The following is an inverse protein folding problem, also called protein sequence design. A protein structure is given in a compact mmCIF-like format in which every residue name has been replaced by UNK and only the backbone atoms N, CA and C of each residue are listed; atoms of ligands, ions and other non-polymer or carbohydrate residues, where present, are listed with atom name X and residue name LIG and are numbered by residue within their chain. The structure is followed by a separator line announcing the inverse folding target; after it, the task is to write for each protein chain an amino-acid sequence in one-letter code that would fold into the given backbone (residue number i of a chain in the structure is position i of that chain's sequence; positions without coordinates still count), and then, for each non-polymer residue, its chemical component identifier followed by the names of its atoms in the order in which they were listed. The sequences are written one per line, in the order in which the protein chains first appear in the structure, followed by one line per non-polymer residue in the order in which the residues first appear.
data_IF_787249861694
#
_entry.id   IF_787249861694
#
_cell.length_a   1.000
_cell.length_b   1.000
_cell.length_c   1.000
_cell.angle_alpha   90.00
_cell.angle_beta   90.00
_cell.angle_gamma   90.00
#
_symmetry.space_group_name_H-M   'P 1'
#
loop_
_entity.id
_entity.type
_entity.pdbx_description
1 polymer ?
#
# COMPACT_ATOMS: atom_id res chain seq x y z
N UNK A 1 -3.33 -36.01 -7.93
CA UNK A 1 -3.16 -34.78 -6.76
C UNK A 1 -4.88 -34.30 -7.40
N UNK A 2 -4.82 -33.46 -8.50
CA UNK A 2 -5.70 -32.49 -8.82
C UNK A 2 -7.00 -32.73 -8.76
N UNK A 3 -7.54 -34.31 -9.14
CA UNK A 3 -8.57 -34.58 -9.17
C UNK A 3 -9.31 -35.28 -8.43
N UNK A 4 -8.73 -35.23 -7.16
CA UNK A 4 -8.55 -35.55 -5.72
C UNK A 4 -9.16 -34.54 -4.97
N UNK A 5 -8.48 -33.41 -5.27
CA UNK A 5 -9.05 -31.77 -4.43
C UNK A 5 -10.11 -31.31 -5.45
N UNK A 6 -10.28 -31.82 -6.41
CA UNK A 6 -11.77 -31.15 -7.06
C UNK A 6 -13.10 -31.98 -6.42
N UNK A 7 -12.93 -33.32 -6.73
CA UNK A 7 -13.76 -33.88 -5.65
C UNK A 7 -14.10 -34.06 -4.18
N UNK A 8 -12.99 -33.60 -3.33
CA UNK A 8 -12.99 -32.79 -2.10
C UNK A 8 -13.63 -31.56 -1.97
N UNK A 9 -13.62 -30.45 -2.88
CA UNK A 9 -14.11 -29.19 -3.30
C UNK A 9 -15.20 -29.31 -3.23
N UNK A 10 -15.89 -30.55 -4.41
CA UNK A 10 -17.11 -30.31 -4.50
C UNK A 10 -17.92 -30.90 -3.43
N UNK A 11 -17.69 -31.90 -2.63
CA UNK A 11 -18.10 -32.70 -1.53
C UNK A 11 -17.64 -31.50 -0.21
N UNK A 12 -17.35 -30.73 0.13
CA UNK A 12 -16.98 -29.50 0.90
C UNK A 12 -18.20 -28.71 0.63
N UNK A 13 -18.82 -28.13 -0.57
CA UNK A 13 -19.38 -27.52 -1.30
C UNK A 13 -20.91 -27.79 -1.06
N UNK A 14 -21.02 -29.40 -1.26
CA UNK A 14 -22.81 -30.00 -1.41
C UNK A 14 -22.78 -30.13 0.34
N UNK A 15 -21.76 -30.72 1.17
CA UNK A 15 -21.74 -30.86 2.22
C UNK A 15 -22.37 -29.42 3.04
N UNK A 16 -21.95 -28.39 2.76
CA UNK A 16 -22.00 -27.05 4.09
C UNK A 16 -23.95 -26.74 3.58
N UNK A 17 -24.29 -27.08 2.30
CA UNK A 17 -25.67 -26.92 2.07
C UNK A 17 -26.53 -27.63 2.79
N UNK A 18 -26.18 -28.91 3.30
CA UNK A 18 -26.72 -29.71 4.35
C UNK A 18 -26.92 -29.24 5.48
N UNK A 19 -26.14 -28.06 6.09
CA UNK A 19 -26.30 -27.98 7.26
C UNK A 19 -27.77 -27.08 7.59
N UNK A 20 -27.67 -27.26 8.45
CA UNK A 20 -29.25 -26.61 9.27
C UNK A 20 -28.84 -25.22 9.93
N UNK A 21 -27.94 -24.31 9.48
CA UNK A 21 -27.09 -23.35 9.75
C UNK A 21 -28.16 -22.25 9.90
N UNK A 22 -28.28 -20.93 10.06
CA UNK A 22 -28.62 -19.76 9.54
C UNK A 22 -28.20 -18.59 10.29
N UNK A 23 -26.89 -17.99 9.92
CA UNK A 23 -26.52 -16.61 10.80
C UNK A 23 -27.56 -15.74 11.16
N UNK A 24 -27.30 -15.20 12.30
CA UNK A 24 -27.78 -13.64 12.61
C UNK A 24 -27.66 -13.13 11.70
N UNK A 25 -28.83 -12.20 11.23
CA UNK A 25 -28.69 -10.78 10.44
C UNK A 25 -27.87 -9.76 10.57
N UNK A 26 -27.30 -9.73 12.24
CA UNK A 26 -26.27 -8.46 12.47
C UNK A 26 -24.87 -9.12 12.21
N UNK A 27 -24.38 -10.50 12.15
CA UNK A 27 -23.16 -11.31 11.63
C UNK A 27 -23.22 -10.22 9.77
N UNK A 28 -23.95 -10.90 9.01
CA UNK A 28 -24.28 -10.11 7.67
C UNK A 28 -23.88 -8.66 8.07
N UNK A 29 -24.83 -8.27 8.49
CA UNK A 29 -24.15 -6.16 8.68
C UNK A 29 -22.80 -6.07 8.54
N UNK A 30 -22.32 -6.98 9.74
CA UNK A 30 -20.95 -6.43 10.58
C UNK A 30 -20.07 -6.96 9.26
N UNK A 31 -20.06 -7.99 8.59
CA UNK A 31 -19.28 -8.10 7.27
C UNK A 31 -19.68 -7.66 5.90
N UNK A 32 -20.21 -6.76 5.95
CA UNK A 32 -20.79 -5.63 4.87
C UNK A 32 -20.15 -4.57 5.20
N UNK A 33 -19.94 -4.24 6.47
CA UNK A 33 -19.60 -2.63 7.12
C UNK A 33 -18.19 -3.07 6.99
N UNK A 34 -17.45 -4.28 7.95
CA UNK A 34 -16.02 -4.58 7.37
C UNK A 34 -15.49 -4.42 6.14
N UNK A 35 -16.36 -5.39 5.51
CA UNK A 35 -15.75 -5.50 4.01
C UNK A 35 -15.48 -3.95 2.96
N UNK A 36 -16.85 -3.17 3.28
CA UNK A 36 -16.85 -1.40 2.76
C UNK A 36 -16.00 -1.17 3.48
N UNK A 37 -14.97 -0.67 4.67
CA UNK A 37 -14.56 -0.17 5.36
C UNK A 37 -13.02 -0.49 4.92
N UNK A 38 -12.31 -1.48 4.71
CA UNK A 38 -11.72 -2.47 4.09
C UNK A 38 -11.61 -2.39 2.43
N UNK A 39 -12.55 -2.00 1.45
CA UNK A 39 -12.81 -1.87 0.33
C UNK A 39 -12.27 -0.35 0.19
N UNK A 40 -12.51 0.88 1.01
CA UNK A 40 -12.18 2.22 1.00
C UNK A 40 -10.90 2.35 1.52
N UNK A 41 -10.68 1.49 2.56
CA UNK A 41 -9.11 1.78 2.99
C UNK A 41 -7.74 0.90 1.88
N UNK A 42 -8.28 0.16 1.33
CA UNK A 42 -7.59 -0.20 -0.16
C UNK A 42 -7.21 0.68 -0.80
N UNK A 43 -9.03 1.11 -1.63
CA UNK A 43 -8.69 2.35 -2.62
C UNK A 43 -7.43 3.45 -1.74
N UNK A 44 -7.57 4.02 -1.04
CA UNK A 44 -7.07 5.22 -0.46
C UNK A 44 -5.19 5.12 -0.59
N UNK A 45 -5.00 3.69 0.07
CA UNK A 45 -3.98 3.59 -0.24
C UNK A 45 -3.14 2.45 -1.75
N UNK A 46 -4.35 2.07 -2.79
CA UNK A 46 -4.06 2.08 -3.74
C UNK A 46 -3.92 3.42 -4.62
N UNK A 47 -4.51 4.65 -4.27
CA UNK A 47 -4.25 5.92 -5.18
C UNK A 47 -2.77 6.33 -4.18
N UNK A 48 -2.30 5.96 -3.00
CA UNK A 48 -1.15 6.73 -2.62
C UNK A 48 0.00 5.92 -3.45
N UNK A 49 -0.31 4.48 -3.94
CA UNK A 49 0.95 3.58 -4.30
C UNK A 49 1.04 4.21 -5.55
N UNK A 50 -0.20 4.25 -6.12
CA UNK A 50 -0.11 5.10 -7.82
C UNK A 50 0.45 6.36 -7.99
N UNK A 51 0.55 7.07 -6.94
CA UNK A 51 1.25 8.37 -6.94
C UNK A 51 2.87 8.26 -6.84
N UNK A 52 3.32 7.27 -5.89
CA UNK A 52 4.40 6.51 -5.86
C UNK A 52 4.85 6.13 -6.75
N UNK A 53 4.39 5.37 -7.82
CA UNK A 53 4.75 4.05 -8.16
C UNK A 53 4.63 4.41 -10.11
N UNK A 54 3.53 5.42 -10.11
CA UNK A 54 3.02 5.58 -11.52
C UNK A 54 2.18 4.36 -12.02
N UNK A 55 1.92 3.05 -11.10
CA UNK A 55 1.49 1.38 -11.43
C UNK A 55 0.12 2.09 -11.54
N UNK A 56 -0.14 1.91 -13.02
CA UNK A 56 -1.94 1.85 -13.32
C UNK A 56 -2.76 0.75 -13.06
N UNK A 57 -2.02 -0.40 -12.47
CA UNK A 57 -2.87 -1.04 -11.79
C UNK A 57 -3.49 -0.95 -10.85
N UNK A 58 -2.62 -0.39 -9.77
CA UNK A 58 -3.19 -0.01 -8.48
C UNK A 58 -4.19 1.42 -8.23
N UNK A 59 -4.20 2.26 -9.99
CA UNK A 59 -5.16 2.90 -9.87
C UNK A 59 -6.73 2.53 -10.32
N UNK A 60 -6.47 1.53 -11.32
CA UNK A 60 -7.25 1.17 -11.87
C UNK A 60 -8.48 0.01 -10.38
N UNK A 61 -7.37 -0.79 -10.29
CA UNK A 61 -8.14 -1.46 -8.74
C UNK A 61 -8.75 -0.62 -7.45
N UNK A 62 -8.10 0.63 -7.29
CA UNK A 62 -7.98 1.75 -6.31
C UNK A 62 -9.43 2.14 -6.81
N UNK A 63 -9.94 2.47 -8.32
CA UNK A 63 -11.45 2.85 -8.62
C UNK A 63 -12.40 1.50 -8.43
N UNK A 64 -11.78 0.45 -8.72
CA UNK A 64 -12.96 -0.87 -8.75
C UNK A 64 -13.33 -1.04 -7.14
N UNK A 65 -12.04 -1.04 -6.05
CA UNK A 65 -13.13 -0.75 -4.88
C UNK A 65 -13.49 -0.14 -4.37
N UNK A 66 -13.30 0.92 -4.83
CA UNK A 66 -14.54 2.33 -4.59
C UNK A 66 -15.84 2.08 -5.24
N UNK A 67 -15.74 1.62 -6.41
CA UNK A 67 -17.34 1.72 -7.06
C UNK A 67 -17.85 0.54 -6.50
N UNK A 68 -16.85 -0.82 -5.83
CA UNK A 68 -17.45 -2.01 -5.46
C UNK A 68 -17.76 -1.64 -3.87
N UNK A 69 -17.49 -1.06 -3.42
CA UNK A 69 -17.84 -0.60 -1.85
C UNK A 69 -18.42 0.57 -1.54
N UNK A 70 -18.65 1.38 -2.81
CA UNK A 70 -20.15 2.40 -2.72
C UNK A 70 -21.45 1.38 -2.84
N UNK A 71 -21.42 0.00 -4.44
CA UNK A 71 -22.53 -0.36 -4.39
C UNK A 71 -22.80 -1.47 -2.99
N UNK A 72 -21.70 -1.97 -2.35
CA UNK A 72 -22.01 -3.00 -1.37
C UNK A 72 -22.67 -1.55 -0.13
N UNK A 73 -22.40 -0.38 0.25
CA UNK A 73 -22.88 0.30 0.73
C UNK A 73 -24.10 0.58 0.84
N UNK A 74 -24.18 0.86 -0.04
CA UNK A 74 -25.87 1.34 -0.81
C UNK A 74 -26.95 0.04 -0.30
N UNK A 75 -26.37 -1.10 -0.86
CA UNK A 75 -27.08 -2.07 -0.47
C UNK A 75 -27.65 -2.50 0.65
N UNK A 76 -26.44 -2.39 1.64
CA UNK A 76 -26.32 -2.82 2.92
C UNK A 76 -27.37 -1.55 3.34
N UNK A 77 -27.69 -0.69 3.32
CA UNK A 77 -28.19 0.55 3.79
C UNK A 77 -29.62 0.20 3.74
N UNK A 78 -30.21 -0.63 2.09
CA UNK A 78 -31.26 -0.68 1.65
C UNK A 78 -31.99 -2.14 2.69
N UNK A 79 -30.95 -2.91 3.43
CA UNK A 79 -31.09 -3.97 3.71
C UNK A 79 -31.79 -3.81 5.53
N UNK A 80 -30.96 -2.45 5.82
CA UNK A 80 -31.12 -2.11 7.18
C UNK A 80 -32.32 -1.84 7.28
N UNK A 81 -32.81 -1.00 6.21
CA UNK A 81 -34.43 -0.62 6.44
C UNK A 81 -35.06 -1.88 6.67
N UNK A 82 -35.28 -2.55 5.55
CA UNK A 82 -36.12 -3.96 5.58
C UNK A 82 -35.90 -4.98 7.00
N UNK A 83 -34.96 -4.54 7.74
CA UNK A 83 -34.29 -5.62 8.74
C UNK A 83 -35.21 -4.74 9.79
N UNK A 84 -34.99 -3.90 10.00
CA UNK A 84 -36.19 -2.64 11.20
C UNK A 84 -37.62 -2.71 11.06
N UNK A 85 -37.89 -3.17 9.62
CA UNK A 85 -39.52 -3.83 9.30
C UNK A 85 -39.94 -5.12 9.65
N UNK A 86 -38.43 -6.24 10.53
CA UNK A 86 -39.34 -7.65 10.23
C UNK A 86 -39.15 -8.15 9.41
N UNK A 87 -38.86 -8.23 8.31
CA UNK A 87 -39.20 -8.98 6.87
C UNK A 87 -37.86 -9.86 6.81
N UNK A 88 -36.69 -9.88 7.75
CA UNK A 88 -35.38 -10.68 7.83
C UNK A 88 -35.72 -12.37 6.81
N UNK A 89 -37.04 -12.97 7.00
CA UNK A 89 -37.18 -14.51 6.78
C UNK A 89 -36.99 -14.20 5.10
N UNK A 90 -37.43 -13.10 4.56
CA UNK A 90 -38.06 -13.15 3.22
C UNK A 90 -36.68 -12.49 2.44
N UNK A 91 -35.81 -12.32 2.73
CA UNK A 91 -34.46 -11.34 2.33
C UNK A 91 -33.54 -12.84 1.32
N UNK A 92 -33.85 -12.60 0.11
CA UNK A 92 -32.90 -12.92 -0.89
C UNK A 92 -31.46 -12.32 -1.23
N UNK A 93 -30.44 -12.99 -1.63
CA UNK A 93 -28.77 -12.46 -1.59
C UNK A 93 -29.53 -11.21 -3.20
N UNK A 94 -28.44 -10.24 -2.42
CA UNK A 94 -29.23 -9.09 -3.10
C UNK A 94 -28.16 -8.69 -4.97
N UNK A 95 -29.22 -7.76 -5.38
CA UNK A 95 -28.39 -8.37 -6.92
C UNK A 95 -26.62 -7.15 -6.98
N UNK A 96 -27.01 -6.19 -5.84
CA UNK A 96 -26.25 -5.95 -5.74
C UNK A 96 -24.79 -6.33 -5.45
N UNK A 97 -24.75 -7.66 -4.88
CA UNK A 97 -23.24 -8.23 -4.08
C UNK A 97 -22.85 -8.93 -5.83
N UNK A 98 -24.02 -9.49 -6.77
CA UNK A 98 -23.48 -9.77 -7.99
C UNK A 98 -22.54 -8.55 -9.09
N UNK A 99 -23.60 -7.35 -9.07
CA UNK A 99 -22.97 -6.81 -9.94
C UNK A 99 -21.25 -5.75 -9.42
N UNK A 100 -21.57 -5.36 -8.06
CA UNK A 100 -19.71 -5.41 -7.24
C UNK A 100 -18.73 -6.21 -7.44
N UNK A 101 -19.45 -7.99 -7.24
CA UNK A 101 -18.22 -8.49 -7.29
C UNK A 101 -17.80 -9.14 -9.14
N UNK A 102 -18.37 -9.06 -9.64
CA UNK A 102 -18.26 -8.94 -11.67
C UNK A 102 -17.48 -7.41 -12.05
N UNK A 103 -18.10 -6.58 -11.37
CA UNK A 103 -17.29 -5.43 -11.48
C UNK A 103 -15.87 -5.29 -10.92
N UNK A 104 -15.52 -5.72 -10.05
CA UNK A 104 -14.60 -6.16 -9.71
C UNK A 104 -13.66 -7.10 -9.72
N UNK A 105 -14.08 -8.17 -10.62
CA UNK A 105 -13.14 -9.28 -11.01
C UNK A 105 -12.91 -8.69 -12.25
N UNK A 106 -14.49 -7.84 -13.32
CA UNK A 106 -13.92 -7.19 -14.89
C UNK A 106 -12.54 -6.42 -14.18
N UNK A 107 -12.54 -5.28 -13.35
CA UNK A 107 -11.13 -4.87 -13.43
C UNK A 107 -10.11 -4.89 -13.06
N UNK A 108 -10.03 -6.00 -12.45
CA UNK A 108 -9.18 -6.65 -12.20
C UNK A 108 -8.14 -7.85 -13.55
N UNK A 109 -9.45 -7.82 -14.37
CA UNK A 109 -8.45 -8.92 -15.59
C UNK A 109 -8.11 -7.56 -16.55
N UNK A 110 -9.04 -6.05 -16.47
CA UNK A 110 -8.85 -5.62 -17.56
C UNK A 110 -7.18 -4.80 -16.80
N UNK A 111 -7.15 -4.61 -15.73
CA UNK A 111 -5.41 -4.16 -15.03
C UNK A 111 -4.63 -5.12 -15.33
N UNK A 112 -5.05 -6.32 -15.39
CA UNK A 112 -3.80 -7.44 -16.02
C UNK A 112 -3.60 -6.92 -17.36
N UNK A 113 -4.77 -6.64 -18.37
CA UNK A 113 -4.53 -6.78 -19.91
C UNK A 113 -3.92 -5.29 -19.36
N UNK A 114 -4.55 -4.20 -19.17
CA UNK A 114 -3.21 -2.69 -19.28
C UNK A 114 -1.85 -2.63 -18.97
N UNK A 115 -1.26 -3.60 -17.96
CA UNK A 115 -0.27 -3.81 -17.46
C UNK A 115 0.64 -5.01 -18.79
N UNK A 116 0.27 -5.24 -19.40
CA UNK A 116 0.95 -5.88 -20.34
C UNK A 116 1.16 -5.53 -21.89
N UNK A 117 0.35 -4.23 -21.95
CA UNK A 117 0.19 -3.49 -23.32
C UNK A 117 0.68 -2.52 -23.21
N UNK A 118 0.86 -2.06 -22.38
CA UNK A 118 1.20 -0.30 -22.34
C UNK A 118 2.83 0.12 -21.60
N UNK A 119 3.56 0.26 -21.63
CA UNK A 119 4.88 0.06 -21.07
C UNK A 119 4.91 1.57 -20.02
N UNK A 120 5.63 1.76 -19.00
CA UNK A 120 5.79 3.05 -18.59
C UNK A 120 6.17 4.61 -18.82
N UNK A 121 4.51 5.28 -19.41
CA UNK A 121 4.87 6.42 -20.23
C UNK A 121 4.97 7.89 -18.80
N UNK A 122 5.92 8.51 -19.36
CA UNK A 122 5.74 9.79 -18.55
C UNK A 122 4.89 10.66 -18.07
N UNK A 123 3.47 10.66 -18.93
CA UNK A 123 2.86 11.51 -19.12
C UNK A 123 1.49 11.29 -18.03
N UNK A 124 1.19 11.63 -16.95
CA UNK A 124 0.95 11.31 -15.93
C UNK A 124 -0.92 11.35 -16.55
N UNK A 125 -1.12 12.57 -17.21
CA UNK A 125 -2.48 12.85 -17.64
C UNK A 125 -3.17 12.09 -18.48
N UNK A 126 -2.11 11.50 -19.55
CA UNK A 126 -2.59 10.64 -20.43
C UNK A 126 -3.06 9.25 -19.71
N UNK A 127 -2.14 8.95 -18.80
CA UNK A 127 -2.10 7.21 -17.67
C UNK A 127 -3.66 7.69 -17.01
N UNK A 128 -4.26 8.60 -16.02
CA UNK A 128 -5.25 8.49 -15.59
C UNK A 128 -6.24 8.73 -16.67
N UNK A 129 -6.65 9.45 -17.35
CA UNK A 129 -7.59 9.27 -18.33
C UNK A 129 -7.69 8.20 -19.24
N UNK A 130 -6.56 7.34 -19.20
CA UNK A 130 -6.31 6.04 -19.90
C UNK A 130 -7.66 5.01 -18.56
N UNK A 131 -6.83 4.99 -17.68
CA UNK A 131 -7.30 4.44 -16.47
C UNK A 131 -8.95 4.45 -15.68
N UNK A 132 -8.99 5.72 -15.96
CA UNK A 132 -10.62 6.37 -16.26
C UNK A 132 -11.87 5.72 -17.39
N UNK A 133 -11.38 5.72 -18.21
CA UNK A 133 -11.56 5.31 -19.51
C UNK A 133 -11.97 3.68 -19.27
N UNK A 134 -11.27 3.04 -18.91
CA UNK A 134 -11.54 1.35 -18.89
C UNK A 134 -12.19 1.37 -17.95
N UNK A 135 -12.30 1.89 -16.39
CA UNK A 135 -12.84 2.10 -15.09
C UNK A 135 -14.54 2.35 -15.49
N UNK A 136 -14.79 3.19 -16.36
CA UNK A 136 -16.36 3.39 -17.00
C UNK A 136 -16.32 2.62 -18.10
N UNK A 137 -15.83 2.11 -18.97
CA UNK A 137 -16.22 1.06 -19.67
C UNK A 137 -16.58 -0.23 -19.23
N UNK A 138 -15.43 -0.60 -17.92
CA UNK A 138 -16.13 -2.06 -17.01
C UNK A 138 -17.27 -1.65 -16.31
N UNK A 139 -17.35 -0.90 -15.85
CA UNK A 139 -18.93 -0.43 -14.93
C UNK A 139 -20.04 -0.09 -15.96
N UNK A 140 -19.85 0.31 -16.99
CA UNK A 140 -20.81 0.90 -17.87
C UNK A 140 -21.25 -0.81 -18.81
N UNK A 141 -20.80 -1.61 -18.83
CA UNK A 141 -20.35 -2.95 -19.23
C UNK A 141 -21.00 -3.60 -18.29
N UNK A 142 -20.52 -3.75 -17.04
CA UNK A 142 -21.16 -4.64 -16.10
C UNK A 142 -22.85 -4.16 -15.86
N UNK A 143 -23.03 -3.02 -15.56
CA UNK A 143 -24.26 -2.03 -15.30
C UNK A 143 -25.58 -2.83 -16.57
N UNK A 144 -24.61 -2.89 -17.85
CA UNK A 144 -25.21 -3.09 -18.63
C UNK A 144 -25.62 -4.65 -19.03
N UNK A 145 -25.01 -5.02 -18.47
CA UNK A 145 -25.12 -6.85 -18.34
C UNK A 145 -25.94 -7.12 -17.50
N UNK A 146 -25.91 -6.38 -16.32
CA UNK A 146 -26.89 -6.87 -15.08
C UNK A 146 -28.61 -5.93 -15.28
N UNK A 147 -28.65 -4.85 -16.07
CA UNK A 147 -29.95 -3.95 -16.31
C UNK A 147 -30.97 -5.19 -17.55
N UNK A 148 -29.66 -5.69 -18.01
CA UNK A 148 -30.62 -6.63 -19.54
C UNK A 148 -30.90 -7.77 -18.71
N UNK A 149 -30.38 -8.36 -17.66
CA UNK A 149 -30.75 -9.84 -17.04
C UNK A 149 -32.01 -9.54 -16.24
N UNK A 150 -32.53 -11.20 -16.52
CA UNK A 150 -33.97 -11.60 -16.28
C UNK A 150 -34.10 -10.47 -14.95
N UNK A 151 -35.37 -10.24 -14.31
CA UNK A 151 -35.94 -9.00 -13.23
C UNK A 151 -35.59 -10.13 -11.94
N UNK A 152 -35.95 -11.43 -12.23
CA UNK A 152 -35.18 -12.31 -11.01
C UNK A 152 -34.36 -13.40 -11.08
N UNK A 153 -33.33 -13.23 -10.88
CA UNK A 153 -32.13 -14.61 -10.86
C UNK A 153 -32.67 -15.67 -9.97
N UNK A 154 -33.90 -16.31 -10.98
CA UNK A 154 -34.21 -17.86 -10.77
C UNK A 154 -33.42 -18.71 -9.80
N UNK A 155 -33.50 -18.67 -8.39
CA UNK A 155 -32.62 -19.80 -7.78
C UNK A 155 -33.82 -21.36 -7.78
N UNK A 156 -32.80 -22.20 -8.11
CA UNK A 156 -33.39 -23.71 -8.27
C UNK A 156 -32.86 -24.23 -7.21
N UNK A 157 -33.98 -24.34 -6.14
CA UNK A 157 -33.46 -25.06 -4.47
C UNK A 157 -32.96 -26.50 -4.57
N UNK A 158 -33.67 -27.34 -5.76
CA UNK A 158 -33.06 -28.47 -6.10
C UNK A 158 -32.45 -28.52 -7.01
N UNK A 159 -31.82 -27.92 -7.50
CA UNK A 159 -30.54 -28.10 -8.66
C UNK A 159 -29.29 -28.61 -7.81
N UNK A 160 -28.74 -28.91 -8.68
CA UNK A 160 -26.85 -29.19 -8.68
C UNK A 160 -26.11 -27.78 -7.97
N UNK A 161 -26.76 -26.98 -8.63
CA UNK A 161 -26.49 -25.49 -8.79
C UNK A 161 -27.46 -24.50 -8.51
N UNK A 162 -27.91 -24.06 -7.22
CA UNK A 162 -28.61 -23.55 -7.15
C UNK A 162 -28.91 -22.11 -7.61
N UNK A 163 -27.88 -21.89 -8.07
CA UNK A 163 -27.10 -20.49 -8.53
C UNK A 163 -26.31 -20.36 -9.87
N UNK A 164 -26.86 -20.70 -10.76
CA UNK A 164 -25.69 -20.79 -11.72
C UNK A 164 -24.80 -19.49 -11.81
N UNK A 165 -25.02 -18.24 -11.92
CA UNK A 165 -25.38 -16.64 -12.14
C UNK A 165 -24.05 -16.73 -11.32
N UNK A 166 -23.31 -17.21 -10.32
CA UNK A 166 -22.24 -16.69 -9.34
C UNK A 166 -20.93 -17.14 -10.24
N UNK A 167 -21.43 -18.55 -11.30
CA UNK A 167 -19.83 -18.66 -12.06
C UNK A 167 -19.43 -17.68 -12.72
N UNK A 168 -20.83 -16.29 -13.28
CA UNK A 168 -19.74 -15.16 -14.21
C UNK A 168 -18.32 -14.49 -13.34
N UNK A 169 -19.14 -14.12 -12.27
CA UNK A 169 -17.87 -13.35 -11.34
C UNK A 169 -16.71 -14.86 -11.09
N UNK A 170 -16.97 -15.84 -10.64
CA UNK A 170 -16.14 -16.70 -10.28
C UNK A 170 -14.89 -17.07 -11.54
N UNK A 171 -15.60 -17.05 -13.08
CA UNK A 171 -14.60 -17.46 -14.46
C UNK A 171 -14.02 -16.24 -14.57
N UNK A 172 -14.40 -14.72 -14.03
CA UNK A 172 -13.44 -13.82 -14.14
C UNK A 172 -12.44 -13.67 -12.71
N UNK A 173 -12.62 -14.09 -12.15
CA UNK A 173 -11.66 -13.97 -10.94
C UNK A 173 -10.75 -14.95 -11.23
N UNK A 174 -11.21 -15.87 -11.66
CA UNK A 174 -9.86 -17.09 -12.58
C UNK A 174 -9.23 -16.82 -13.50
N UNK A 175 -9.71 -16.31 -14.58
CA UNK A 175 -9.18 -15.25 -15.32
C UNK A 175 -7.86 -14.49 -14.57
N UNK A 176 -8.31 -13.70 -13.68
CA UNK A 176 -7.63 -12.57 -13.27
C UNK A 176 -6.56 -13.45 -12.19
N UNK A 177 -7.15 -14.55 -11.71
CA UNK A 177 -5.99 -15.38 -10.74
C UNK A 177 -4.49 -16.55 -10.90
N UNK A 178 -5.02 -16.47 -12.40
CA UNK A 178 -4.67 -17.00 -13.72
C UNK A 178 -3.67 -16.35 -14.38
N UNK A 179 -3.91 -15.07 -15.03
CA UNK A 179 -3.38 -14.12 -15.44
C UNK A 179 -2.32 -13.71 -14.54
N UNK A 180 -2.56 -13.51 -13.19
CA UNK A 180 -1.63 -12.94 -12.09
C UNK A 180 -0.51 -13.71 -12.08
N UNK A 181 -0.90 -15.47 -11.83
CA UNK A 181 -0.17 -15.98 -11.61
C UNK A 181 1.15 -16.04 -12.46
N UNK A 182 0.65 -15.75 -13.63
CA UNK A 182 1.78 -15.73 -14.74
C UNK A 182 2.73 -15.00 -15.07
N UNK A 183 2.24 -13.61 -14.54
CA UNK A 183 2.92 -12.94 -14.22
C UNK A 183 4.46 -12.51 -13.38
N UNK A 184 3.57 -13.26 -12.14
CA UNK A 184 4.51 -13.64 -10.99
C UNK A 184 5.92 -13.85 -11.11
N UNK A 185 5.82 -15.09 -12.68
CA UNK A 185 7.12 -15.48 -12.65
C UNK A 185 8.58 -14.65 -13.60
N UNK A 186 7.91 -13.64 -13.45
CA UNK A 186 9.31 -12.70 -13.54
C UNK A 186 9.87 -11.10 -12.09
N UNK A 187 9.38 -11.59 -10.80
CA UNK A 187 9.43 -10.93 -10.55
C UNK A 187 8.29 -10.52 -9.32
N UNK A 188 8.54 -10.97 -7.78
CA UNK A 188 7.41 -10.91 -7.14
C UNK A 188 7.47 -9.68 -6.26
N UNK A 189 6.77 -9.06 -5.95
CA UNK A 189 6.29 -7.87 -5.17
C UNK A 189 5.42 -8.67 -3.93
N UNK A 190 5.42 -8.40 -2.61
CA UNK A 190 3.70 -8.78 -1.70
C UNK A 190 2.61 -8.35 -2.24
N UNK A 191 2.34 -7.46 -2.66
CA UNK A 191 1.13 -6.89 -3.47
C UNK A 191 0.69 -8.17 -4.78
N UNK A 192 1.54 -7.91 -5.33
CA UNK A 192 0.98 -9.33 -6.45
C UNK A 192 0.88 -10.60 -5.70
N UNK A 193 1.48 -11.45 -5.42
CA UNK A 193 1.04 -12.44 -4.37
C UNK A 193 0.00 -12.37 -3.86
N UNK A 194 -0.65 -11.18 -2.95
CA UNK A 194 -1.67 -10.96 -2.21
C UNK A 194 -3.17 -10.97 -3.38
N UNK A 195 -2.84 -10.11 -4.38
CA UNK A 195 -3.61 -10.17 -5.44
C UNK A 195 -3.76 -11.50 -6.08
N UNK A 196 -2.94 -12.29 -5.76
CA UNK A 196 -3.03 -13.73 -6.57
C UNK A 196 -3.68 -14.29 -6.13
N UNK A 197 -3.59 -14.79 -4.46
CA UNK A 197 -4.77 -15.31 -3.69
C UNK A 197 -5.96 -14.62 -2.87
N UNK A 198 -6.13 -13.45 -3.36
CA UNK A 198 -7.25 -12.52 -3.10
C UNK A 198 -8.10 -12.81 -4.29
N UNK A 199 -8.07 -13.28 -5.49
CA UNK A 199 -8.22 -13.50 -6.87
C UNK A 199 -8.72 -15.10 -6.36
N UNK A 200 -7.76 -15.48 -6.12
CA UNK A 200 -8.20 -17.89 -5.74
C UNK A 200 -9.30 -17.65 -4.81
N UNK A 201 -9.34 -16.43 -3.41
CA UNK A 201 -10.33 -16.30 -2.58
C UNK A 201 -11.91 -16.44 -3.38
N UNK A 202 -11.68 -15.23 -4.27
CA UNK A 202 -13.13 -14.19 -4.86
C UNK A 202 -13.71 -15.73 -5.55
N UNK A 203 -12.93 -16.64 -6.60
CA UNK A 203 -13.36 -17.36 -6.87
C UNK A 203 -13.73 -18.68 -5.76
N UNK A 204 -13.16 -18.79 -5.27
CA UNK A 204 -13.49 -19.92 -3.84
C UNK A 204 -15.01 -19.26 -3.04
N UNK A 205 -14.68 -17.77 -2.84
CA UNK A 205 -16.28 -17.33 -2.76
C UNK A 205 -17.35 -17.71 -3.40
N UNK A 206 -16.93 -17.28 -4.85
CA UNK A 206 -18.54 -17.54 -5.86
C UNK A 206 -19.06 -18.93 -6.21
N UNK A 207 -17.76 -19.97 -5.85
CA UNK A 207 -17.81 -21.38 -5.89
C UNK A 207 -19.43 -21.60 -4.56
N UNK A 208 -18.54 -21.34 -3.65
CA UNK A 208 -19.50 -21.36 -2.37
C UNK A 208 -20.91 -20.58 -2.58
N UNK A 209 -20.91 -19.20 -2.92
CA UNK A 209 -22.16 -18.80 -3.31
C UNK A 209 -22.94 -19.17 -3.85
N UNK A 210 -22.28 -20.01 -5.31
CA UNK A 210 -23.55 -20.86 -5.82
C UNK A 210 -24.02 -22.11 -5.64
N UNK A 211 -23.58 -22.86 -4.13
CA UNK A 211 -24.62 -23.41 -3.40
C UNK A 211 -25.72 -22.53 -2.37
N UNK A 212 -25.60 -21.68 -2.72
CA UNK A 212 -27.12 -20.90 -1.65
C UNK A 212 -28.13 -20.87 -2.10
N UNK A 213 -29.07 -20.77 -1.29
CA UNK A 213 -30.37 -20.58 -1.33
C UNK A 213 -31.12 -19.65 -0.59
N UNK A 214 -30.45 -18.93 0.25
CA UNK A 214 -31.28 -18.34 0.88
C UNK A 214 -30.06 -17.10 1.44
N UNK A 215 -29.98 -15.83 1.80
CA UNK A 215 -29.08 -15.05 2.49
C UNK A 215 -28.49 -15.03 3.50
N UNK A 216 -28.57 -15.95 4.47
CA UNK A 216 -28.62 -16.21 5.90
C UNK A 216 -28.15 -17.80 6.12
N UNK A 217 -27.76 -18.52 4.90
CA UNK A 217 -27.82 -20.12 5.03
C UNK A 217 -26.15 -20.04 5.04
N UNK A 218 -25.53 -21.36 5.73
CA UNK A 218 -23.85 -21.32 5.95
C UNK A 218 -23.54 -21.02 4.57
N UNK A 219 -23.83 -21.86 2.96
CA UNK A 219 -23.00 -21.12 1.96
C UNK A 219 -23.00 -19.87 1.84
N UNK A 220 -23.56 -18.76 1.82
CA UNK A 220 -23.72 -17.83 1.37
C UNK A 220 -22.65 -16.66 2.82
N UNK A 221 -23.00 -17.02 3.91
CA UNK A 221 -22.29 -16.69 5.05
C UNK A 221 -20.75 -17.13 5.26
N UNK A 222 -20.51 -18.10 4.60
CA UNK A 222 -19.00 -18.51 4.28
C UNK A 222 -18.26 -17.90 2.88
N UNK A 223 -19.06 -17.30 1.48
CA UNK A 223 -18.92 -16.84 0.78
C UNK A 223 -18.43 -15.29 1.21
N UNK A 224 -19.38 -14.50 2.03
CA UNK A 224 -19.00 -13.26 2.94
C UNK A 224 -18.04 -13.15 3.64
N UNK A 225 -17.63 -14.41 4.20
CA UNK A 225 -16.19 -14.53 5.27
C UNK A 225 -14.87 -14.10 4.56
N UNK A 226 -15.01 -15.32 3.07
CA UNK A 226 -13.82 -15.65 2.21
C UNK A 226 -13.59 -14.28 1.45
N UNK A 227 -14.81 -13.15 0.70
CA UNK A 227 -15.19 -11.99 0.30
C UNK A 227 -14.41 -10.95 1.38
N UNK A 228 -14.54 -11.31 2.10
CA UNK A 228 -13.96 -10.03 3.40
C UNK A 228 -12.17 -10.45 3.73
N UNK A 229 -11.87 -11.69 3.92
CA UNK A 229 -10.59 -11.97 4.23
C UNK A 229 -9.80 -11.56 2.70
N UNK A 230 -10.55 -11.63 1.59
CA UNK A 230 -9.74 -11.30 0.16
C UNK A 230 -9.46 -9.98 0.04
N UNK A 231 -10.19 -8.62 1.11
CA UNK A 231 -10.20 -7.26 0.91
C UNK A 231 -8.91 -7.40 2.10
N UNK A 232 -8.79 -7.88 3.07
CA UNK A 232 -7.77 -7.90 4.10
C UNK A 232 -6.47 -8.68 3.28
N UNK A 233 -6.78 -9.14 2.59
CA UNK A 233 -5.12 -9.60 2.33
C UNK A 233 -4.74 -9.42 1.43
N UNK A 234 -5.53 -8.30 -0.09
CA UNK A 234 -5.18 -7.06 -0.78
C UNK A 234 -4.41 -5.87 0.01
N UNK A 235 -5.15 -5.64 0.85
CA UNK A 235 -4.92 -4.80 1.66
C UNK A 235 -3.51 -5.03 2.45
N UNK A 236 -3.17 -5.63 3.03
CA UNK A 236 -2.53 -6.05 3.56
C UNK A 236 -0.87 -6.53 2.50
N UNK A 237 -1.21 -6.75 1.61
CA UNK A 237 0.28 -6.91 0.70
C UNK A 237 0.33 -5.53 -0.16
N UNK A 238 -0.42 -4.63 0.13
CA UNK A 238 -0.14 -3.36 -0.18
C UNK A 238 0.40 -2.24 0.59
N UNK A 239 0.23 -2.76 1.57
CA UNK A 239 0.63 -2.10 3.39
C UNK A 239 1.88 -2.56 3.32
N UNK A 240 2.44 -3.55 3.39
CA UNK A 240 3.50 -4.48 3.15
C UNK A 240 4.44 -4.09 1.67
N UNK A 241 3.79 -4.13 0.45
CA UNK A 241 5.02 -2.95 0.00
C UNK A 241 4.99 -1.32 -0.33
N UNK A 242 3.99 -0.89 0.48
CA UNK A 242 4.51 0.44 0.49
C UNK A 242 5.47 0.68 1.89
N UNK A 243 5.44 -0.44 2.85
CA UNK A 243 6.62 -0.41 4.15
C UNK A 243 7.87 -0.57 3.52
N UNK A 244 8.31 -1.42 2.36
CA UNK A 244 9.04 -1.81 1.80
C UNK A 244 9.62 -0.80 0.92
N UNK A 245 8.84 0.45 0.22
CA UNK A 245 9.40 1.16 -0.50
C UNK A 245 9.65 2.46 0.07
N UNK A 246 9.01 2.04 1.21
CA UNK A 246 9.43 3.73 2.46
C UNK A 246 10.50 3.25 2.86
N UNK A 247 10.66 2.07 3.72
CA UNK A 247 12.53 1.99 4.20
C UNK A 247 12.94 2.09 3.03
N UNK A 248 13.27 1.49 1.88
CA UNK A 248 14.35 1.33 0.96
C UNK A 248 14.58 3.28 0.75
N UNK A 249 13.30 4.05 0.34
CA UNK A 249 13.82 5.59 0.04
C UNK A 249 14.55 6.19 1.78
N UNK A 250 14.16 4.88 2.66
CA UNK A 250 14.75 6.19 4.10
C UNK A 250 16.00 5.65 3.98
N UNK A 251 16.57 4.15 3.62
CA UNK A 251 17.78 3.34 2.91
C UNK A 251 18.98 4.39 2.33
N UNK A 252 18.49 4.33 0.93
CA UNK A 252 18.61 5.51 -0.13
C UNK A 252 18.62 6.67 0.50
N UNK A 253 18.34 7.31 1.58
CA UNK A 253 18.81 9.04 1.43
C UNK A 253 20.32 9.20 2.26
N UNK A 254 21.12 9.55 1.84
CA UNK A 254 22.14 9.83 1.87
C UNK A 254 22.46 11.14 2.97
N UNK A 255 21.45 11.91 2.42
CA UNK A 255 21.76 13.05 3.19
C UNK A 255 20.77 13.32 4.62
N UNK A 256 21.19 14.14 5.34
CA UNK A 256 20.47 14.10 6.82
C UNK A 256 19.28 15.33 6.46
N UNK A 257 17.90 15.40 6.59
CA UNK A 257 16.94 15.83 6.42
C UNK A 257 16.52 17.35 6.93
N UNK A 258 17.62 17.48 7.73
CA UNK A 258 17.36 18.53 8.52
C UNK A 258 18.48 19.59 7.89
N UNK A 259 19.82 19.23 8.21
CA UNK A 259 20.72 19.62 7.44
C UNK A 259 21.69 19.76 6.80
N UNK A 260 20.90 19.34 5.41
CA UNK A 260 21.56 18.47 4.00
C UNK A 260 22.85 17.87 4.34
N UNK A 261 23.47 17.66 5.18
CA UNK A 261 25.04 16.78 5.49
C UNK A 261 24.28 15.87 5.09
N UNK A 262 25.74 15.33 5.13
CA UNK A 262 25.79 13.35 4.82
C UNK A 262 25.14 13.16 6.34
N UNK A 263 24.55 11.92 6.10
CA UNK A 263 23.76 11.13 7.51
C UNK A 263 24.78 10.38 8.18
N UNK A 264 24.51 9.91 9.04
CA UNK A 264 25.34 8.88 9.86
C UNK A 264 25.68 7.38 9.24
N UNK A 265 24.61 7.18 8.24
CA UNK A 265 24.42 5.88 7.48
C UNK A 265 26.40 6.21 6.11
N UNK A 266 25.76 7.18 5.50
CA UNK A 266 26.96 8.23 4.52
C UNK A 266 28.26 8.40 4.94
N UNK A 267 28.30 8.90 6.40
CA UNK A 267 29.58 8.93 7.34
C UNK A 267 30.16 7.39 7.13
N UNK A 268 29.55 6.33 7.83
CA UNK A 268 30.41 4.95 7.80
C UNK A 268 30.65 4.84 6.38
N UNK A 269 29.99 4.91 5.35
CA UNK A 269 30.30 4.55 4.26
C UNK A 269 31.37 4.96 3.42
N UNK A 270 31.75 6.62 3.98
CA UNK A 270 32.86 7.33 3.65
C UNK A 270 34.00 6.76 4.56
N UNK A 271 33.76 6.17 5.93
CA UNK A 271 35.16 6.27 6.82
C UNK A 271 35.37 5.27 6.27
N UNK A 272 35.07 3.95 5.84
CA UNK A 272 34.90 2.59 5.28
C UNK A 272 36.39 2.65 3.90
N UNK A 273 35.51 3.10 3.18
CA UNK A 273 36.26 3.58 1.77
C UNK A 273 37.82 4.40 2.41
N UNK A 274 37.86 5.46 2.97
CA UNK A 274 39.10 6.14 3.37
C UNK A 274 39.85 5.36 4.26
N UNK A 275 39.51 4.35 4.79
CA UNK A 275 40.18 3.37 5.46
C UNK A 275 41.00 2.14 4.39
N UNK A 276 39.90 1.77 3.60
CA UNK A 276 40.78 1.07 2.34
C UNK A 276 41.88 1.63 1.53
N UNK A 277 41.27 3.09 1.36
CA UNK A 277 41.97 4.22 0.44
C UNK A 277 43.30 3.78 1.32
N UNK A 278 43.31 4.31 2.52
CA UNK A 278 44.58 4.65 3.28
C UNK A 278 45.19 3.51 3.60
N UNK A 279 44.71 2.39 3.41
CA UNK A 279 45.49 0.99 3.69
C UNK A 279 46.41 1.04 1.99
N UNK A 280 45.58 1.29 1.29
CA UNK A 280 46.51 1.00 -0.21
C UNK A 280 47.46 1.91 -0.92
N UNK A 281 47.05 3.47 -0.47
CA UNK A 281 48.07 4.49 -0.71
C UNK A 281 48.88 4.82 0.28
N UNK A 282 48.85 4.52 1.26
CA UNK A 282 49.89 5.39 2.34
C UNK A 282 49.37 6.76 2.66
N UNK A 283 48.03 7.27 2.46
CA UNK A 283 47.76 8.27 2.74
C UNK A 283 47.00 8.49 3.40
N UNK A 284 47.06 9.36 4.75
CA UNK A 284 46.21 9.64 5.37
C UNK A 284 44.98 10.13 5.53
N UNK A 285 44.38 9.86 6.39
CA UNK A 285 42.90 10.82 6.47
C UNK A 285 42.85 11.05 8.05
N UNK A 286 41.92 12.06 8.32
CA UNK A 286 41.38 12.35 10.03
C UNK A 286 39.96 12.48 9.58
N UNK A 287 39.64 12.10 11.24
CA UNK A 287 38.09 12.60 11.27
C UNK A 287 38.13 13.66 12.07
N UNK A 288 37.34 14.56 12.44
CA UNK A 288 36.53 15.30 13.32
C UNK A 288 35.12 15.02 14.11
N UNK A 289 35.41 14.96 15.29
CA UNK A 289 34.44 14.87 15.74
C UNK A 289 33.36 16.17 16.67
N UNK A 290 32.32 16.84 16.63
CA UNK A 290 32.06 17.87 17.05
C UNK A 290 30.91 17.92 17.71
N UNK A 291 30.90 18.64 18.70
CA UNK A 291 29.36 18.83 19.52
C UNK A 291 28.86 20.19 19.34
N UNK A 292 27.44 20.36 19.83
CA UNK A 292 27.42 21.34 19.28
C UNK A 292 26.87 21.81 21.17
N UNK A 293 27.79 22.47 21.57
CA UNK A 293 27.50 22.94 23.17
C UNK A 293 26.10 24.06 23.65
N UNK A 294 25.68 23.79 24.30
CA UNK A 294 24.38 24.42 24.94
C UNK A 294 22.91 24.10 24.00
N UNK A 295 22.94 23.22 23.10
CA UNK A 295 21.68 23.06 22.25
C UNK A 295 20.50 22.69 23.00
N UNK A 296 20.84 22.17 24.13
CA UNK A 296 19.63 22.26 25.16
C UNK A 296 18.71 23.37 25.59
N UNK A 297 19.86 24.18 26.12
CA UNK A 297 19.82 25.53 26.27
C UNK A 297 19.07 26.21 25.49
N UNK A 298 19.38 25.80 24.46
CA UNK A 298 18.53 27.01 23.43
C UNK A 298 17.26 26.37 23.17
N UNK A 299 16.51 24.93 23.06
CA UNK A 299 15.78 24.37 22.83
C UNK A 299 14.94 24.65 24.29
N UNK A 300 14.89 24.48 25.51
CA UNK A 300 14.53 24.73 26.50
C UNK A 300 14.35 26.28 26.66
N UNK A 301 14.58 27.72 26.32
CA UNK A 301 14.79 28.78 26.13
C UNK A 301 13.96 29.31 25.23
N UNK A 302 14.18 28.92 23.88
CA UNK A 302 13.50 29.27 22.53
C UNK A 302 12.82 28.58 21.86
N UNK A 303 12.45 27.27 22.08
CA UNK A 303 11.89 25.59 21.80
C UNK A 303 12.66 25.10 20.47
N UNK A 304 12.04 23.90 20.10
CA UNK A 304 13.18 23.09 19.53
C UNK A 304 12.91 23.32 17.64
N UNK A 305 11.99 24.73 17.15
CA UNK A 305 12.21 25.17 16.15
C UNK A 305 13.98 26.12 16.04
N UNK A 306 14.03 26.65 17.10
CA UNK A 306 15.10 27.79 16.98
C UNK A 306 16.41 26.74 17.28
N UNK A 307 16.08 25.48 18.20
CA UNK A 307 17.41 24.91 18.46
C UNK A 307 17.65 23.56 16.69
N UNK A 308 16.57 24.07 16.08
CA UNK A 308 16.75 23.42 14.87
C UNK A 308 17.78 24.50 13.55
N UNK A 309 17.21 25.57 13.88
CA UNK A 309 17.92 26.48 13.28
C UNK A 309 19.32 26.82 13.36
N UNK A 310 20.20 26.50 15.00
CA UNK A 310 20.98 26.56 15.52
C UNK A 310 21.76 25.30 14.92
N UNK A 311 21.36 23.71 14.68
CA UNK A 311 22.07 23.28 13.97
C UNK A 311 21.95 23.14 12.28
N UNK A 312 20.93 23.50 12.04
CA UNK A 312 21.31 24.12 10.21
C UNK A 312 22.73 25.17 9.92
N UNK A 313 22.70 25.94 10.89
CA UNK A 313 23.75 27.30 11.16
C UNK A 313 25.36 26.19 11.39
N UNK A 314 25.54 25.74 12.10
CA UNK A 314 26.44 24.95 12.33
C UNK A 314 26.82 23.97 10.88
N UNK A 315 25.81 23.49 9.89
CA UNK A 315 25.93 22.75 8.97
C UNK A 315 25.90 23.74 7.61
N UNK A 316 25.98 25.14 7.73
CA UNK A 316 26.38 25.77 6.92
C UNK A 316 27.71 26.05 6.99
N UNK A 317 28.02 26.53 7.72
CA UNK A 317 29.29 26.61 8.51
C UNK A 317 30.17 25.54 8.14
N UNK A 318 29.83 24.22 8.00
CA UNK A 318 30.76 22.72 8.04
C UNK A 318 30.89 22.76 6.33
N UNK A 319 29.74 23.24 5.80
CA UNK A 319 29.65 23.07 4.19
C UNK A 319 30.60 23.86 3.62
N UNK A 320 30.24 25.60 3.98
CA UNK A 320 31.45 26.50 3.60
C UNK A 320 32.39 25.99 3.69
N UNK A 321 33.39 25.51 5.05
CA UNK A 321 34.80 25.30 5.49
C UNK A 321 35.74 24.19 5.01
N UNK A 322 34.34 23.20 4.64
CA UNK A 322 34.92 21.43 4.03
C UNK A 322 35.40 22.13 2.64
N UNK A 323 36.31 21.01 2.24
CA UNK A 323 36.68 21.38 0.70
C UNK A 323 35.83 20.00 -0.17
N UNK A 324 35.65 20.60 -1.33
CA UNK A 324 34.77 19.27 -1.85
C UNK A 324 34.97 18.09 -2.29
N UNK A 325 36.11 17.36 -1.42
CA UNK A 325 36.49 16.49 -0.87
C UNK A 325 36.02 15.62 0.55
N UNK A 326 36.14 16.65 0.71
CA UNK A 326 35.89 16.44 2.85
C UNK A 326 34.35 16.35 2.66
N UNK A 327 33.81 15.36 3.92
CA UNK A 327 32.65 15.10 4.04
C UNK A 327 32.27 15.34 5.56
N UNK A 328 31.19 16.04 5.16
CA UNK A 328 30.51 16.87 6.59
C UNK A 328 29.34 16.07 6.91
N UNK A 329 29.00 15.67 7.98
CA UNK A 329 27.97 14.56 8.55
C UNK A 329 27.44 14.89 9.74
N UNK A 330 26.28 14.83 9.34
CA UNK A 330 25.44 15.24 11.15
C UNK A 330 25.78 13.20 11.59
N UNK A 331 26.12 13.08 13.03
CA UNK A 331 26.56 11.78 13.28
C UNK A 331 25.19 11.36 14.37
N UNK A 332 24.62 12.34 14.96
CA UNK A 332 23.66 11.97 15.44
C UNK A 332 23.03 13.60 16.55
N UNK A 333 21.88 14.04 16.41
CA UNK A 333 21.53 14.89 17.81
C UNK A 333 22.01 16.09 17.97
N UNK A 334 23.34 16.55 18.06
CA UNK A 334 23.82 17.43 18.37
C UNK A 334 25.14 16.84 17.70
N UNK A 335 25.66 16.09 17.69
CA UNK A 335 26.48 15.60 17.58
C UNK A 335 27.39 15.75 15.81
N UNK A 336 28.21 16.29 15.44
CA UNK A 336 28.90 16.62 13.63
C UNK A 336 30.29 15.69 13.92
N UNK A 337 30.42 15.13 12.45
CA UNK A 337 31.41 14.38 12.12
C UNK A 337 32.03 15.25 10.97
N UNK A 338 33.24 15.55 10.38
CA UNK A 338 33.90 15.89 9.25
C UNK A 338 34.66 15.04 8.76
N UNK A 339 34.48 14.10 7.95
CA UNK A 339 36.05 13.44 7.20
C UNK A 339 36.92 14.10 6.38
N UNK A 340 38.04 14.39 6.31
CA UNK A 340 39.16 15.09 6.00
C UNK A 340 40.71 13.98 5.42
N UNK A 341 39.87 13.69 4.10
CA UNK A 341 40.92 12.77 3.30
C UNK A 341 42.14 13.65 2.97
N UNK A 342 42.98 12.88 2.70
CA UNK A 342 44.47 13.22 2.75
C UNK A 342 45.03 13.83 3.73
N UNK A 343 44.53 14.28 4.62
CA UNK A 343 44.97 15.04 5.66
C UNK A 343 45.58 14.52 6.95
N UNK A 344 46.37 14.90 7.38
CA UNK A 344 47.32 14.41 8.89
C UNK A 344 46.81 15.54 9.52
N UNK A 345 46.92 14.66 11.02
CA UNK A 345 46.72 15.84 12.32
C UNK A 345 46.48 17.09 12.35
N UNK A 346 47.90 18.04 11.89
CA UNK A 346 47.84 19.18 11.56
C UNK A 346 47.02 19.91 10.66
N UNK A 347 46.46 19.26 9.61
CA UNK A 347 46.14 19.61 8.89
C UNK A 347 43.98 19.54 9.38
N UNK A 348 44.01 18.75 10.01
CA UNK A 348 42.69 18.33 10.65
C UNK A 348 42.85 19.54 12.13
N UNK A 349 43.73 19.77 12.85
CA UNK A 349 43.70 20.72 13.98
C UNK A 349 43.44 22.44 12.90
N UNK A 350 44.38 22.64 11.85
CA UNK A 350 44.10 23.46 11.15
C UNK A 350 42.18 23.78 11.06
N UNK A 351 41.62 22.89 10.08
CA UNK A 351 40.34 22.79 9.98
C UNK A 351 39.80 23.10 11.05
N UNK A 352 39.49 22.43 11.86
CA UNK A 352 38.88 22.17 13.51
C UNK A 352 38.90 24.04 14.00
N UNK A 353 40.21 24.58 13.99
CA UNK A 353 40.22 25.88 14.36
C UNK A 353 39.34 27.04 13.69
N UNK A 354 39.71 26.51 12.55
CA UNK A 354 38.62 27.62 11.65
C UNK A 354 37.25 27.56 11.98
N UNK A 355 36.81 26.10 11.72
CA UNK A 355 35.03 25.95 12.42
C UNK A 355 34.63 26.55 13.52
N UNK A 356 35.40 26.80 14.43
CA UNK A 356 35.33 26.89 15.80
C UNK A 356 35.08 28.76 15.69
N UNK A 357 36.52 29.30 15.05
CA UNK A 357 36.62 30.37 14.66
C UNK A 357 35.18 31.18 14.27
N UNK A 358 35.32 30.71 12.93
CA UNK A 358 34.04 31.19 12.54
C UNK A 358 32.90 31.14 13.36
N UNK A 359 32.40 30.13 13.76
CA UNK A 359 31.25 29.61 15.09
C UNK A 359 31.61 30.57 16.36
N UNK A 360 32.67 31.19 16.39
CA UNK A 360 32.54 32.36 17.75
C UNK A 360 32.07 33.44 17.08
N UNK A 361 32.88 33.64 16.37
CA UNK A 361 32.56 35.18 15.61
C UNK A 361 30.79 35.02 14.81
N UNK A 362 30.00 34.11 15.18
CA UNK A 362 28.48 33.74 14.80
C UNK A 362 27.88 35.00 15.51
N UNK A 363 27.08 36.27 14.86
CA UNK A 363 26.74 37.01 15.86
C UNK A 363 25.43 36.60 15.65
N UNK A 364 24.86 35.41 15.28
CA UNK A 364 23.47 35.89 14.51
C UNK A 364 22.66 35.77 15.55
N UNK A 365 22.04 36.33 16.31
CA UNK A 365 20.61 36.18 17.08
C UNK A 365 19.68 35.73 16.29
N UNK A 366 18.52 34.74 16.67
CA UNK A 366 17.71 34.16 16.33
C UNK A 366 16.98 35.18 16.27
N UNK A 367 15.88 36.02 15.37
CA UNK A 367 14.45 36.44 15.46
C UNK A 367 13.78 35.57 15.95
N UNK A 368 13.14 35.57 17.62
CA UNK A 368 12.47 35.25 17.83
C UNK A 368 11.19 36.20 17.11
N UNK A 369 10.44 35.09 16.68
CA UNK A 369 8.74 35.48 16.46
C UNK A 369 8.18 35.95 17.55
N UNK A 370 7.83 36.92 18.92
CA UNK A 370 7.47 36.70 19.81
C UNK A 370 5.59 36.63 18.97
N UNK A 371 4.79 35.71 19.25
CA UNK A 371 4.06 35.65 19.09
C UNK A 371 2.87 36.93 19.78
#
# INVERSE_FOLDING_TARGET
MALVGGAACVALLVWLRHLTFSSDPLLYVYLEIVGSLLSFTYAANGLVRFRGTHDRTSLILAFGFVLSGLIETTATFGIFGTLAGGAAAQMRVPLAWMVSRTLLAGLMVAALFVARRMPNARDPGRETATALLIVGAVAYLTSAVYLGAPAEFRIRPSAWLPRPWDLIPAALFLGAAIGIRRRLRTGVSAFDQALSWAAALNVACHLVASQSVRLFDAPFTAAQVLKVSSYALVLGGALLDNARLFDQVRHMAVSDPLTGLANYRRLLDVLESEMERSRRTGRPFSVLLLDLDGLKTINDRHGHLIGSRALCRLAEVLRVHCRAMDTAARYGGDEFAVVLPEAGGEAAARVAQRICARLAADGQTPAVFSK
#
